data_IF_421373600711
#
_entry.id   IF_421373600711
#
_cell.length_a   1.000
_cell.length_b   1.000
_cell.length_c   1.000
_cell.angle_alpha   90.00
_cell.angle_beta   90.00
_cell.angle_gamma   90.00
#
_symmetry.space_group_name_H-M   'P 1'
#
loop_
_entity.id
_entity.type
_entity.pdbx_description
1 polymer ?
#
# COMPACT_ATOMS: atom_id res chain seq x y z
N UNK A 1 -12.34 -11.39 -0.08
CA UNK A 1 -11.55 -12.83 -1.05
C UNK A 1 -10.73 -12.64 -0.61
N UNK A 2 -10.37 -14.52 -0.50
CA UNK A 2 -9.08 -14.88 0.49
C UNK A 2 -7.77 -14.74 -1.08
N UNK A 3 -6.63 -14.09 -0.56
CA UNK A 3 -5.32 -13.92 -1.44
C UNK A 3 -4.98 -15.67 -1.62
N UNK A 4 -4.78 -16.23 -0.51
CA UNK A 4 -3.83 -17.59 -0.63
C UNK A 4 -4.11 -18.69 -1.63
N UNK A 5 -2.93 -19.18 -2.34
CA UNK A 5 -3.19 -19.68 -3.74
C UNK A 5 -3.46 -19.09 -4.92
N UNK A 6 -3.46 -17.62 -4.59
CA UNK A 6 -3.48 -17.07 -5.83
C UNK A 6 -1.86 -15.96 -6.30
N UNK A 7 -1.72 -14.98 -7.14
CA UNK A 7 -1.17 -14.23 -7.45
C UNK A 7 -0.70 -13.17 -6.66
N UNK A 8 -1.94 -12.78 -6.00
CA UNK A 8 -1.50 -11.89 -4.89
C UNK A 8 -1.05 -12.20 -3.63
N UNK A 9 -0.69 -13.54 -2.93
CA UNK A 9 -0.32 -14.01 -2.12
C UNK A 9 1.29 -13.39 -1.42
N UNK A 10 0.85 -12.34 -0.58
CA UNK A 10 2.34 -11.88 0.01
C UNK A 10 2.08 -11.92 1.47
N UNK A 11 1.52 -12.99 2.14
CA UNK A 11 1.42 -13.30 3.45
C UNK A 11 2.74 -13.85 3.48
N UNK A 12 3.51 -14.54 3.10
CA UNK A 12 5.07 -14.68 3.23
C UNK A 12 5.34 -13.40 1.98
N UNK A 13 6.58 -13.67 2.73
CA UNK A 13 7.87 -12.55 2.08
C UNK A 13 8.01 -13.09 0.63
N UNK A 14 7.71 -12.68 -0.42
CA UNK A 14 8.10 -12.50 -2.17
C UNK A 14 8.64 -11.59 -3.16
N UNK A 15 9.51 -11.81 -3.76
CA UNK A 15 9.72 -10.77 -4.84
C UNK A 15 8.48 -10.34 -5.47
N UNK A 16 8.47 -8.74 -5.77
CA UNK A 16 6.87 -8.26 -6.50
C UNK A 16 7.63 -8.08 -8.22
N UNK A 17 7.20 -9.03 -8.77
CA UNK A 17 7.41 -9.29 -10.59
C UNK A 17 6.79 -8.42 -11.39
N UNK A 18 5.59 -8.60 -10.66
CA UNK A 18 4.09 -8.65 -11.39
C UNK A 18 3.45 -7.65 -11.66
N UNK A 19 2.58 -6.24 -12.02
CA UNK A 19 2.04 -5.44 -12.63
C UNK A 19 0.63 -5.26 -11.45
N UNK A 20 1.05 -4.96 -10.40
CA UNK A 20 -0.29 -5.13 -9.03
C UNK A 20 -0.84 -3.11 -9.58
N UNK A 21 -1.97 -2.99 -9.03
CA UNK A 21 -2.62 -2.04 -8.98
C UNK A 21 -3.77 -1.82 -7.89
N UNK A 22 -3.60 -2.44 -7.23
CA UNK A 22 -4.79 -3.46 -5.71
C UNK A 22 -4.67 -3.11 -4.76
N UNK A 23 -6.45 -3.04 -4.22
CA UNK A 23 -6.29 -2.66 -2.76
C UNK A 23 -6.02 -4.04 -1.97
N UNK A 24 -5.33 -4.46 -1.13
CA UNK A 24 -5.84 -5.38 -0.22
C UNK A 24 -6.48 -5.01 1.22
N UNK A 25 -7.37 -6.03 1.45
CA UNK A 25 -8.15 -5.90 2.20
C UNK A 25 -7.32 -6.64 3.95
N UNK A 26 -7.34 -5.46 4.89
CA UNK A 26 -6.37 -5.73 5.75
C UNK A 26 -7.52 -5.93 7.23
N UNK A 27 -8.92 -5.04 6.88
CA UNK A 27 -9.30 -5.26 8.17
C UNK A 27 -10.87 -4.60 7.40
N UNK A 28 -12.07 -4.97 8.33
CA UNK A 28 -13.59 -4.38 7.92
C UNK A 28 -13.51 -2.87 8.33
N UNK A 29 -12.41 -2.19 9.11
CA UNK A 29 -13.06 -0.70 9.82
C UNK A 29 -11.39 -0.30 10.42
N UNK A 30 -11.30 1.02 10.82
CA UNK A 30 -10.36 1.09 10.95
C UNK A 30 -9.94 1.25 12.51
N UNK A 31 -8.75 0.56 13.29
CA UNK A 31 -7.99 -0.18 14.32
C UNK A 31 -6.49 1.05 14.33
N UNK A 32 -6.35 0.32 15.69
CA UNK A 32 -5.13 0.41 16.27
C UNK A 32 -4.03 0.15 15.18
N UNK A 33 -2.79 1.23 15.02
CA UNK A 33 -2.07 1.01 14.17
C UNK A 33 -1.11 -0.20 14.24
N UNK A 34 -0.63 -0.86 13.30
CA UNK A 34 0.22 -2.59 13.21
C UNK A 34 0.87 -2.53 12.12
N UNK A 35 1.80 -3.43 11.90
CA UNK A 35 2.38 -3.49 10.77
C UNK A 35 1.80 -4.29 9.88
N UNK A 36 1.76 -3.60 8.71
CA UNK A 36 0.52 -4.24 7.50
C UNK A 36 1.22 -4.87 6.75
N UNK A 37 2.75 -4.44 5.96
CA UNK A 37 3.66 -4.41 4.83
C UNK A 37 5.30 -4.54 5.57
N UNK A 38 5.81 -5.26 4.32
CA UNK A 38 7.18 -5.41 4.67
C UNK A 38 7.99 -5.10 3.32
N UNK A 39 8.82 -4.24 2.95
CA UNK A 39 9.40 -4.37 1.46
C UNK A 39 10.77 -3.90 1.95
N UNK A 40 11.48 -5.03 1.67
CA UNK A 40 12.82 -5.34 1.51
C UNK A 40 13.41 -5.18 0.11
N UNK A 41 14.66 -4.59 0.31
CA UNK A 41 15.84 -4.51 -1.01
C UNK A 41 16.73 -5.37 -0.69
N UNK A 42 16.72 -6.71 -1.02
CA UNK A 42 18.59 -7.78 -0.47
C UNK A 42 19.86 -6.50 -1.34
N UNK A 43 19.10 -5.46 -2.76
CA UNK A 43 20.45 -5.50 -3.22
C UNK A 43 20.54 -3.34 -1.87
N UNK A 44 20.09 -2.92 -1.55
CA UNK A 44 20.52 -1.54 -0.69
C UNK A 44 20.84 -2.25 0.85
N UNK A 45 19.53 -3.08 0.77
CA UNK A 45 19.96 -4.11 2.61
C UNK A 45 18.84 -3.09 3.11
N UNK A 46 17.99 -1.99 2.70
CA UNK A 46 17.27 -1.03 3.55
C UNK A 46 15.74 -2.06 3.31
N UNK A 47 15.24 -2.10 4.71
CA UNK A 47 13.73 -2.70 4.80
C UNK A 47 12.77 -1.50 5.46
N UNK A 48 11.60 -1.60 5.02
CA UNK A 48 10.55 -0.54 5.39
C UNK A 48 9.34 -1.27 5.85
N UNK A 49 9.08 -1.29 6.72
CA UNK A 49 7.89 -1.29 7.32
C UNK A 49 7.00 -0.48 7.59
N UNK A 50 5.82 -1.08 7.05
CA UNK A 50 4.32 -0.03 6.91
C UNK A 50 3.27 -0.67 8.05
N UNK A 51 3.36 0.41 9.12
CA UNK A 51 2.95 0.74 10.40
C UNK A 51 1.55 1.64 9.85
N UNK A 52 0.12 0.72 10.14
CA UNK A 52 -1.09 1.93 10.01
C UNK A 52 -1.88 1.52 10.72
N UNK A 53 -3.31 2.31 10.67
CA UNK A 53 -4.55 2.13 11.36
C UNK A 53 -5.44 1.93 10.07
N UNK A 54 -5.56 2.05 9.26
CA UNK A 54 -5.87 1.74 7.81
C UNK A 54 -6.47 0.35 7.76
N UNK A 55 -7.64 0.12 7.12
CA UNK A 55 -8.29 -1.44 6.90
C UNK A 55 -7.75 -1.60 5.26
N UNK A 56 -7.11 -0.57 4.45
CA UNK A 56 -6.57 -0.89 3.16
C UNK A 56 -5.33 -0.67 3.08
N UNK A 57 -4.59 -1.37 1.84
CA UNK A 57 -3.17 -0.80 1.84
C UNK A 57 -3.02 -0.96 -0.30
N UNK A 58 -3.48 -0.12 -0.78
CA UNK A 58 -3.02 0.31 -2.23
C UNK A 58 -1.26 -0.22 -2.07
N UNK A 59 -1.00 -1.97 -3.22
CA UNK A 59 -0.11 -1.88 -4.12
C UNK A 59 0.11 -1.27 -5.37
N UNK A 60 0.86 -0.51 -5.85
CA UNK A 60 0.91 0.13 -7.10
C UNK A 60 2.39 -0.38 -7.44
N UNK A 61 2.57 -0.85 -8.22
CA UNK A 61 4.17 -1.42 -8.92
C UNK A 61 4.08 -0.41 -9.75
N UNK A 62 4.24 0.99 -10.15
CA UNK A 62 4.36 2.11 -11.00
C UNK A 62 4.42 1.45 -12.53
N UNK A 63 3.99 0.39 -12.91
CA UNK A 63 4.14 -0.25 -13.99
C UNK A 63 3.29 0.63 -15.40
N UNK A 64 2.70 1.76 -15.05
CA UNK A 64 1.89 2.54 -16.22
C UNK A 64 3.25 3.77 -16.13
N UNK A 65 4.12 4.05 -15.08
CA UNK A 65 4.92 5.39 -15.34
C UNK A 65 5.49 5.59 -16.58
N UNK A 66 5.18 6.78 -16.82
CA UNK A 66 5.37 7.29 -18.41
C UNK A 66 5.68 8.90 -17.96
N UNK A 67 6.46 9.63 -17.05
CA UNK A 67 6.60 10.80 -16.91
C UNK A 67 7.30 11.37 -17.84
N UNK A 68 7.33 12.30 -18.50
CA UNK A 68 7.58 12.94 -19.52
C UNK A 68 8.91 14.24 -19.18
N UNK A 69 9.53 14.35 -17.95
CA UNK A 69 9.65 14.97 -17.33
C UNK A 69 11.21 13.97 -16.18
N UNK A 70 12.30 14.58 -16.66
CA UNK A 70 13.12 13.77 -15.58
C UNK A 70 13.15 14.07 -13.88
N UNK A 71 13.08 12.74 -13.41
CA UNK A 71 13.26 12.87 -12.15
C UNK A 71 14.34 13.36 -11.23
N UNK A 72 14.71 13.06 -9.67
CA UNK A 72 15.81 13.52 -9.36
C UNK A 72 17.24 12.75 -9.98
N UNK A 73 18.27 13.91 -9.85
CA UNK A 73 19.57 13.49 -10.45
C UNK A 73 19.50 13.06 -11.54
N UNK A 74 18.45 13.66 -12.71
CA UNK A 74 17.80 13.95 -14.10
C UNK A 74 17.46 12.33 -14.66
N UNK A 75 17.58 11.38 -13.82
CA UNK A 75 16.70 10.15 -13.85
C UNK A 75 15.64 9.82 -14.87
N UNK A 76 15.27 9.39 -15.74
CA UNK A 76 13.95 9.20 -16.55
C UNK A 76 13.72 8.07 -15.82
N UNK A 77 12.68 8.12 -14.90
CA UNK A 77 11.90 6.82 -14.14
C UNK A 77 11.09 6.20 -15.24
N UNK A 78 11.16 4.96 -15.88
CA UNK A 78 10.78 3.97 -16.86
C UNK A 78 9.43 3.75 -15.36
N UNK A 79 8.41 2.60 -16.35
CA UNK A 79 7.31 1.10 -15.83
C UNK A 79 8.59 0.53 -14.78
N UNK A 80 7.77 0.52 -13.59
CA UNK A 80 8.41 -0.44 -12.44
C UNK A 80 9.23 0.53 -11.60
N UNK A 81 10.16 1.34 -12.21
CA UNK A 81 11.16 2.21 -11.37
C UNK A 81 11.18 2.53 -9.89
N UNK A 82 10.07 2.29 -9.68
CA UNK A 82 9.43 2.03 -7.85
C UNK A 82 8.11 1.73 -7.99
N UNK A 83 8.07 1.48 -6.43
CA UNK A 83 6.49 1.42 -6.13
C UNK A 83 5.60 2.08 -5.00
N UNK A 84 4.35 2.17 -5.01
CA UNK A 84 4.14 2.52 -3.95
C UNK A 84 2.79 1.77 -2.79
N UNK A 85 3.18 1.95 -1.36
CA UNK A 85 2.15 1.34 -0.84
C UNK A 85 1.11 2.57 0.23
N UNK A 86 0.35 2.61 -0.28
CA UNK A 86 -0.77 3.66 0.19
C UNK A 86 -1.77 3.01 1.16
N UNK A 87 -1.94 2.86 2.93
CA UNK A 87 -2.45 2.86 3.70
C UNK A 87 -4.12 4.02 3.02
N UNK A 88 -5.19 3.56 3.00
CA UNK A 88 -6.11 4.01 3.06
C UNK A 88 -7.27 3.05 3.31
N UNK A 89 -8.58 3.97 3.59
CA UNK A 89 -9.78 3.23 3.14
C UNK A 89 -9.97 2.40 1.81
N UNK A 90 -11.10 1.22 1.37
CA UNK A 90 -10.98 0.63 0.45
C UNK A 90 -11.46 1.62 -1.00
N UNK A 91 -10.91 1.34 -1.49
CA UNK A 91 -12.10 2.08 -3.09
C UNK A 91 -13.41 1.71 -3.03
N UNK A 92 -13.85 2.87 -3.75
CA UNK A 92 -15.21 3.04 -4.09
C UNK A 92 -15.75 2.46 -2.51
N UNK A 93 -15.83 2.76 -1.46
CA UNK A 93 -16.56 2.90 -0.39
C UNK A 93 -17.35 3.12 -0.04
N UNK A 94 -17.88 4.30 -0.79
CA UNK A 94 -19.03 5.76 -0.53
C UNK A 94 -20.38 4.50 -1.54
N UNK A 95 -20.24 3.83 -2.53
CA UNK A 95 -20.68 3.36 -3.41
C UNK A 95 -21.16 1.56 -2.84
N UNK A 96 -20.39 1.16 -1.74
CA UNK A 96 -20.31 -0.21 -1.35
C UNK A 96 -20.38 -0.22 -0.06
N UNK A 97 -21.44 -0.51 0.26
CA UNK A 97 -21.84 -0.90 1.67
C UNK A 97 -22.02 -1.23 2.54
N UNK A 98 -21.29 -2.91 1.81
CA UNK A 98 -20.22 -3.57 2.65
C UNK A 98 -19.08 -3.49 2.69
N UNK A 99 -18.40 -2.40 2.44
CA UNK A 99 -16.84 -2.04 2.94
C UNK A 99 -16.85 -0.72 3.99
N UNK A 100 -15.80 -0.74 4.53
CA UNK A 100 -15.19 -0.18 5.67
C UNK A 100 -16.28 1.40 5.08
N UNK A 101 -17.25 1.77 6.37
CA UNK A 101 -17.76 3.05 5.81
C UNK A 101 -16.36 4.13 6.16
N UNK A 102 -16.73 4.92 4.65
CA UNK A 102 -15.71 6.14 4.88
C UNK A 102 -16.22 7.60 5.59
N UNK A 103 -17.56 7.36 5.72
CA UNK A 103 -19.00 8.42 5.88
C UNK A 103 -17.91 9.34 7.08
N UNK A 104 -17.72 10.58 7.29
CA UNK A 104 -17.68 11.39 8.41
C UNK A 104 -19.02 12.48 8.51
N UNK A 105 -19.60 12.24 9.75
CA UNK A 105 -20.82 13.13 9.93
C UNK A 105 -20.13 14.41 10.96
N UNK A 106 -21.19 15.66 10.81
CA UNK A 106 -21.20 16.68 11.59
C UNK A 106 -20.47 15.99 13.33
N UNK A 107 -19.56 16.44 13.67
CA UNK A 107 -19.28 16.14 15.08
C UNK A 107 -18.44 15.15 15.39
N UNK A 108 -18.11 14.09 14.15
CA UNK A 108 -17.68 12.90 14.23
C UNK A 108 -16.28 13.53 13.84
N UNK A 109 -15.37 12.64 14.71
CA UNK A 109 -13.82 12.91 14.45
C UNK A 109 -12.56 11.64 13.44
N UNK A 110 -12.47 11.82 12.56
CA UNK A 110 -11.63 11.04 11.78
C UNK A 110 -10.12 11.24 12.15
N UNK A 111 -9.43 10.03 12.41
CA UNK A 111 -7.80 9.67 12.01
C UNK A 111 -7.29 9.05 11.83
N UNK A 112 -6.76 8.79 10.94
CA UNK A 112 -5.52 7.92 10.31
C UNK A 112 -4.16 8.33 10.26
N UNK A 113 -3.41 7.28 10.98
CA UNK A 113 -2.25 7.31 11.43
C UNK A 113 -1.61 6.28 10.47
N UNK A 114 -0.17 6.33 9.85
CA UNK A 114 0.85 6.04 8.88
C UNK A 114 1.72 6.43 9.49
N UNK A 115 3.07 5.20 9.64
CA UNK A 115 4.33 5.14 10.00
C UNK A 115 5.07 4.46 8.88
N UNK A 116 6.48 4.69 8.39
CA UNK A 116 7.26 3.85 7.38
C UNK A 116 8.38 3.94 8.36
N UNK A 117 8.44 2.79 8.85
CA UNK A 117 9.92 2.63 9.40
C UNK A 117 10.50 2.51 8.86
N UNK A 118 11.92 3.03 8.46
CA UNK A 118 13.15 2.49 7.75
C UNK A 118 14.19 1.76 8.81
N UNK A 119 14.84 0.43 8.50
CA UNK A 119 15.80 0.06 8.72
C UNK A 119 17.07 -0.74 7.91
N UNK A 120 18.44 -1.10 8.73
CA UNK A 120 19.14 -1.25 7.56
C UNK A 120 19.32 -3.20 8.14
N UNK A 121 18.91 -4.41 7.23
CA UNK A 121 18.66 -5.42 7.23
C UNK A 121 20.36 -6.12 6.92
#
# INVERSE_FOLDING_TARGET
LDVRGTGYDFTRARPVSDPFDNNFCLAQQRRAPQTVAQLASPHSRVTMDVITSEPGLQLYTGHKLNAPVAGLNGRIDKPFAGLCLEPQMWPNAPDNPSFPSIVLRPGERSQQISCFKFTNT
#
